data_IF_747005593296
#
_entry.id   IF_747005593296
#
_cell.length_a   1.000
_cell.length_b   1.000
_cell.length_c   1.000
_cell.angle_alpha   90.00
_cell.angle_beta   90.00
_cell.angle_gamma   90.00
#
_symmetry.space_group_name_H-M   'P 1'
#
loop_
_entity.id
_entity.type
_entity.pdbx_description
1 polymer ?
#
# COMPACT_ATOMS: atom_id res chain seq x y z
N UNK A 1 25.65 -14.96 20.63
CA UNK A 1 25.27 -13.89 20.69
C UNK A 1 23.42 -13.53 19.77
N UNK A 2 22.77 -13.60 20.48
CA UNK A 2 21.27 -13.48 20.08
C UNK A 2 21.30 -12.45 18.82
N UNK A 3 20.83 -13.22 17.72
CA UNK A 3 20.76 -11.56 16.36
C UNK A 3 19.34 -10.76 16.83
N UNK A 4 19.20 -9.52 16.88
CA UNK A 4 18.01 -9.04 16.89
C UNK A 4 17.13 -9.22 15.85
N UNK A 5 15.84 -9.35 16.15
CA UNK A 5 14.64 -9.89 14.92
C UNK A 5 14.73 -8.59 14.08
N UNK A 6 14.57 -8.91 13.21
CA UNK A 6 14.23 -7.71 11.74
C UNK A 6 12.90 -7.75 11.75
N UNK A 7 12.45 -6.19 11.92
CA UNK A 7 11.27 -5.66 12.39
C UNK A 7 10.92 -4.27 10.94
N UNK A 8 10.40 -5.06 10.02
CA UNK A 8 10.54 -4.84 8.27
C UNK A 8 9.23 -3.81 8.55
N UNK A 9 9.11 -2.31 7.70
CA UNK A 9 7.72 -1.75 7.20
C UNK A 9 7.29 -2.76 6.14
N UNK A 10 6.11 -2.76 6.26
CA UNK A 10 5.21 -3.67 5.03
C UNK A 10 4.10 -2.63 3.95
N UNK A 11 4.57 -2.21 3.41
CA UNK A 11 3.69 -1.37 2.00
C UNK A 11 2.81 -2.17 1.70
N UNK A 12 1.94 -2.40 1.97
CA UNK A 12 0.49 -3.10 1.33
C UNK A 12 -0.02 -2.43 -0.20
N UNK A 13 -0.08 -3.02 -1.35
CA UNK A 13 -1.26 -2.56 -2.36
C UNK A 13 -1.97 -3.52 -2.93
N UNK A 14 -3.36 -2.57 -2.34
CA UNK A 14 -4.42 -3.41 -2.35
C UNK A 14 -5.41 -3.02 -3.34
N UNK A 15 -6.16 -3.57 -3.91
CA UNK A 15 -7.42 -3.23 -4.62
C UNK A 15 -8.50 -2.77 -3.41
N UNK A 16 -8.95 -1.84 -3.58
CA UNK A 16 -10.33 -1.60 -2.88
C UNK A 16 -11.49 -1.94 -3.18
N UNK A 17 -11.64 -2.61 -4.97
CA UNK A 17 -12.88 -3.13 -5.59
C UNK A 17 -13.30 -4.09 -4.83
N UNK A 18 -12.18 -5.30 -4.28
CA UNK A 18 -12.08 -6.75 -4.11
C UNK A 18 -11.36 -7.26 -3.49
N UNK A 19 -10.43 -6.16 -2.74
CA UNK A 19 -9.46 -7.01 -1.51
C UNK A 19 -8.37 -7.54 -2.07
N UNK A 20 -8.05 -7.27 -3.35
CA UNK A 20 -6.70 -8.53 -3.94
C UNK A 20 -5.73 -7.09 -3.56
N UNK A 21 -5.06 -7.91 -2.82
CA UNK A 21 -3.48 -7.73 -2.87
C UNK A 21 -2.87 -7.76 -4.22
N UNK A 22 -2.38 -6.36 -4.85
CA UNK A 22 -1.49 -6.27 -5.57
C UNK A 22 0.16 -6.53 -5.94
N UNK A 23 0.41 -6.16 -4.93
CA UNK A 23 2.00 -6.50 -5.09
C UNK A 23 2.65 -5.87 -3.53
N UNK A 24 3.61 -6.19 -2.60
CA UNK A 24 4.20 -5.83 -1.49
C UNK A 24 5.72 -5.45 -1.24
N UNK A 25 5.93 -4.31 -0.73
CA UNK A 25 7.26 -4.00 -0.38
C UNK A 25 7.37 -4.17 0.88
N UNK A 26 8.97 -4.74 1.16
CA UNK A 26 9.50 -4.78 2.41
C UNK A 26 10.14 -4.17 2.41
N UNK A 27 10.50 -3.25 3.29
CA UNK A 27 11.68 -1.98 3.43
C UNK A 27 11.75 -1.65 5.33
N UNK A 28 13.43 -1.23 5.14
CA UNK A 28 13.78 -1.24 6.55
C UNK A 28 13.21 0.25 6.97
N UNK A 29 13.36 0.64 8.10
CA UNK A 29 13.10 1.95 8.68
C UNK A 29 14.18 2.87 8.12
N UNK A 30 14.71 2.62 8.02
CA UNK A 30 16.07 2.88 7.50
C UNK A 30 16.64 3.81 6.12
N UNK A 31 15.61 2.99 5.14
CA UNK A 31 15.49 3.28 3.50
C UNK A 31 14.77 4.13 3.19
N UNK A 32 15.45 4.66 2.15
CA UNK A 32 14.97 5.90 1.74
C UNK A 32 13.61 6.27 1.07
N UNK A 33 13.10 7.05 1.27
CA UNK A 33 11.56 7.17 0.94
C UNK A 33 11.26 7.10 -0.90
N UNK A 34 12.53 7.21 -2.02
CA UNK A 34 12.61 7.19 -3.33
C UNK A 34 12.47 5.43 -3.53
N UNK A 35 12.53 4.96 -2.33
CA UNK A 35 12.44 2.49 -2.50
C UNK A 35 11.13 2.21 -2.56
N UNK A 36 10.50 3.14 -1.75
CA UNK A 36 9.02 3.36 -2.22
C UNK A 36 8.32 4.14 -2.92
N UNK A 37 8.48 4.47 -3.63
CA UNK A 37 8.03 5.44 -4.71
C UNK A 37 8.33 4.76 -5.99
N UNK A 38 9.22 4.35 -6.00
CA UNK A 38 10.11 3.10 -6.84
C UNK A 38 8.84 1.85 -6.97
N UNK A 39 8.72 1.28 -6.06
CA UNK A 39 8.15 -0.02 -5.28
C UNK A 39 6.63 0.06 -5.70
N UNK A 40 6.02 1.37 -5.55
CA UNK A 40 4.86 1.64 -6.28
C UNK A 40 3.95 1.85 -7.41
N UNK A 41 5.58 2.20 -8.11
CA UNK A 41 5.19 2.59 -9.95
C UNK A 41 5.38 0.90 -10.30
N UNK A 42 6.04 0.14 -9.61
CA UNK A 42 6.23 -1.40 -10.49
C UNK A 42 4.92 -2.14 -10.24
N UNK A 43 4.33 -1.47 -8.64
CA UNK A 43 3.24 -2.42 -8.38
C UNK A 43 2.11 -1.54 -9.54
N UNK A 44 1.91 -0.39 -9.87
CA UNK A 44 0.91 0.13 -10.42
C UNK A 44 1.43 -0.97 -12.07
N UNK A 45 2.27 -0.91 -12.72
CA UNK A 45 2.89 -1.45 -13.38
C UNK A 45 2.18 -2.87 -13.52
N UNK A 46 2.41 -3.46 -12.67
CA UNK A 46 2.23 -4.85 -12.71
C UNK A 46 0.68 -5.00 -12.42
N UNK A 47 0.29 -4.24 -12.38
CA UNK A 47 -1.37 -4.38 -12.05
C UNK A 47 -1.82 -3.57 -13.60
N UNK A 48 -1.53 -3.51 -13.83
CA UNK A 48 -1.73 -3.04 -15.68
C UNK A 48 -2.76 -2.31 -15.63
N UNK A 49 -3.38 -1.39 -14.70
CA UNK A 49 -4.25 -0.77 -14.59
C UNK A 49 -4.02 0.91 -13.60
N UNK A 50 -4.64 2.14 -13.76
CA UNK A 50 -4.21 3.55 -13.08
C UNK A 50 -5.34 3.32 -12.49
N UNK A 51 -4.69 3.59 -11.15
CA UNK A 51 -6.00 3.48 -9.95
C UNK A 51 -6.82 5.18 -9.98
N UNK A 52 -8.09 5.56 -9.60
CA UNK A 52 -8.57 6.68 -9.96
C UNK A 52 -8.16 7.45 -8.47
N UNK A 53 -8.04 6.72 -7.37
CA UNK A 53 -7.42 7.50 -6.18
C UNK A 53 -6.50 6.51 -5.22
N UNK A 54 -5.40 6.56 -4.84
CA UNK A 54 -4.66 6.38 -3.34
C UNK A 54 -5.42 6.53 -2.24
N UNK A 55 -5.58 5.72 -0.98
CA UNK A 55 -6.16 5.70 0.00
C UNK A 55 -5.12 5.31 1.37
N UNK A 56 -4.76 6.11 1.75
CA UNK A 56 -3.46 5.72 2.82
C UNK A 56 -4.22 6.15 4.32
N UNK A 57 -3.19 5.27 5.48
CA UNK A 57 -4.12 5.35 7.24
C UNK A 57 -2.97 6.69 7.36
N UNK A 58 -1.68 6.44 7.07
CA UNK A 58 -0.82 7.76 7.94
C UNK A 58 -0.89 8.70 7.06
N UNK A 59 -0.46 9.97 8.16
CA UNK A 59 0.45 10.99 7.39
C UNK A 59 1.72 10.83 6.39
N UNK A 60 2.04 10.39 6.97
CA UNK A 60 3.42 10.15 7.06
C UNK A 60 3.69 9.28 5.33
N UNK A 61 2.70 7.82 5.04
CA UNK A 61 2.48 7.60 3.61
C UNK A 61 1.90 8.24 2.69
N UNK A 62 0.85 9.26 3.24
CA UNK A 62 0.54 10.59 2.65
C UNK A 62 1.47 11.49 1.81
N UNK A 63 2.24 11.58 2.49
CA UNK A 63 3.31 12.92 2.41
C UNK A 63 4.17 12.18 1.33
N UNK A 64 4.91 10.81 1.51
CA UNK A 64 5.38 10.20 0.65
C UNK A 64 5.49 9.71 -0.57
N UNK A 65 3.80 9.25 -1.15
CA UNK A 65 3.29 8.90 -2.28
C UNK A 65 2.36 10.24 -2.58
N UNK A 66 2.43 11.42 -1.99
CA UNK A 66 1.88 12.86 -2.89
C UNK A 66 2.47 12.94 -3.82
N UNK A 67 4.06 12.92 -4.07
CA UNK A 67 4.92 12.85 -4.69
C UNK A 67 5.00 12.25 -6.07
N UNK A 68 5.07 11.27 -6.45
CA UNK A 68 4.67 10.01 -7.11
C UNK A 68 3.64 10.22 -7.37
N UNK A 69 2.47 11.02 -6.64
CA UNK A 69 1.14 10.06 -7.31
C UNK A 69 0.92 11.64 -8.18
N UNK A 70 1.58 12.96 -7.82
CA UNK A 70 1.54 13.90 -8.30
C UNK A 70 1.98 14.28 -9.62
N UNK A 71 2.95 13.47 -9.84
CA UNK A 71 3.29 13.26 -11.44
C UNK A 71 2.56 12.60 -12.26
N UNK A 72 1.87 11.14 -11.50
CA UNK A 72 0.50 10.19 -12.24
C UNK A 72 -0.19 10.70 -12.15
N UNK A 73 -0.58 12.14 -11.61
CA UNK A 73 -2.13 13.02 -11.72
C UNK A 73 -3.15 11.01 -10.94
N UNK A 74 -2.38 11.21 -10.06
CA UNK A 74 -3.75 10.03 -9.06
C UNK A 74 -4.19 11.07 -7.95
N UNK A 75 -5.33 11.25 -7.20
CA UNK A 75 -5.34 11.98 -5.79
C UNK A 75 -4.92 10.95 -5.01
N UNK A 76 -4.01 11.60 -3.52
CA UNK A 76 -3.87 10.89 -3.01
C UNK A 76 -4.77 11.46 -1.63
N UNK A 77 -5.37 10.62 -0.88
CA UNK A 77 -6.52 10.93 0.31
C UNK A 77 -6.09 9.95 1.79
N UNK A 78 -6.50 11.16 2.83
CA UNK A 78 -5.89 9.58 4.04
C UNK A 78 -7.56 9.27 4.45
N UNK A 79 -7.11 7.74 4.62
CA UNK A 79 -8.37 6.94 4.39
C UNK A 79 -9.29 7.25 5.71
N UNK A 80 -10.58 7.31 5.23
CA UNK A 80 -11.28 7.29 6.77
C UNK A 80 -11.42 6.15 7.58
N UNK A 81 -11.87 6.23 8.61
CA UNK A 81 -11.40 5.08 9.93
C UNK A 81 -12.81 4.31 9.74
N UNK A 82 -13.77 4.17 9.12
CA UNK A 82 -14.58 3.05 7.83
C UNK A 82 -13.65 2.67 7.12
N UNK A 83 -12.48 2.85 6.53
CA UNK A 83 -12.10 2.43 5.20
C UNK A 83 -11.08 1.23 5.96
N UNK A 84 -10.49 1.26 7.27
CA UNK A 84 -9.38 0.26 7.57
C UNK A 84 -10.39 -1.21 7.86
N UNK A 85 -11.52 -0.55 8.62
CA UNK A 85 -12.87 -1.90 8.57
C UNK A 85 -12.97 -2.42 7.35
N UNK A 86 -13.15 -1.52 6.18
CA UNK A 86 -14.04 -2.49 4.91
C UNK A 86 -13.19 -3.13 4.67
N UNK A 87 -11.69 -2.57 4.41
CA UNK A 87 -10.81 -3.39 3.63
C UNK A 87 -10.48 -4.94 4.65
N UNK A 88 -10.07 -4.73 5.77
CA UNK A 88 -10.24 -6.05 6.53
C UNK A 88 -11.17 -6.90 6.46
N UNK A 89 -12.94 -6.23 6.27
CA UNK A 89 -13.85 -7.76 5.95
C UNK A 89 -13.58 -7.92 4.55
N UNK A 90 -13.19 -7.24 4.09
CA UNK A 90 -12.32 -7.82 2.19
C UNK A 90 -11.83 -8.62 2.45
N UNK A 91 -10.88 -8.28 2.42
CA UNK A 91 -9.79 -9.22 3.02
C UNK A 91 -9.96 -10.71 3.45
N UNK A 92 -10.95 -10.76 4.46
CA UNK A 92 -11.60 -11.55 5.41
C UNK A 92 -12.15 -12.51 4.41
N UNK A 93 -13.45 -11.97 3.68
CA UNK A 93 -13.80 -12.59 3.42
C UNK A 93 -13.49 -13.47 1.90
N UNK A 94 -12.15 -12.95 1.09
CA UNK A 94 -11.41 -13.50 0.17
C UNK A 94 -10.88 -14.85 0.88
N UNK A 95 -10.45 -14.80 2.38
CA UNK A 95 -9.80 -15.74 2.73
C UNK A 95 -10.93 -16.92 3.02
N UNK A 96 -11.71 -16.40 3.72
CA UNK A 96 -12.83 -17.79 3.57
C UNK A 96 -13.19 -18.43 1.86
N UNK A 97 -13.55 -17.38 1.43
CA UNK A 97 -13.66 -17.75 -0.20
C UNK A 97 -13.35 -18.97 -0.90
N UNK A 98 -11.52 -18.72 -0.39
CA UNK A 98 -10.45 -19.55 -0.83
C UNK A 98 -10.17 -20.67 -0.64
N UNK A 99 -11.06 -21.22 0.63
CA UNK A 99 -10.41 -22.48 1.64
C UNK A 99 -11.80 -23.13 1.29
#
# INVERSE_FOLDING_TARGET
MGERPFYPWIFLLIDAADGQLLDYRLTARSESFASVSEGFIEALAKAGYRPGEILVDTEMTQVILTGVCQDLNIPVRKATLEFGAKLLSLIQKKIATSA
#
